data_IF_017889354704
#
_entry.id   IF_017889354704
#
_cell.length_a   1.000
_cell.length_b   1.000
_cell.length_c   1.000
_cell.angle_alpha   90.00
_cell.angle_beta   90.00
_cell.angle_gamma   90.00
#
_symmetry.space_group_name_H-M   'P 1'
#
loop_
_entity.id
_entity.type
_entity.pdbx_description
1 polymer ?
#
# COMPACT_ATOMS: atom_id res chain seq x y z
N UNK A 1 0.60 20.85 2.02
CA UNK A 1 0.83 19.60 1.75
C UNK A 1 0.75 18.70 0.51
N UNK A 2 0.58 19.37 -0.47
CA UNK A 2 0.31 18.43 -1.59
C UNK A 2 1.54 18.24 -2.78
N UNK A 3 2.63 18.68 -2.47
CA UNK A 3 3.66 18.90 -3.09
C UNK A 3 4.89 17.92 -3.34
N UNK A 4 5.44 17.14 -2.04
CA UNK A 4 5.90 15.88 -2.02
C UNK A 4 5.18 14.79 -2.70
N UNK A 5 4.05 14.27 -2.62
CA UNK A 5 3.46 12.71 -3.30
C UNK A 5 3.45 13.25 -4.97
N UNK A 6 3.75 14.39 -5.92
CA UNK A 6 3.96 14.50 -7.08
C UNK A 6 5.35 14.25 -7.38
N UNK A 7 6.42 14.87 -6.61
CA UNK A 7 7.71 14.38 -6.89
C UNK A 7 8.08 12.86 -6.83
N UNK A 8 7.81 12.08 -5.68
CA UNK A 8 8.05 10.87 -5.55
C UNK A 8 7.24 10.03 -6.84
N UNK A 9 5.94 10.28 -7.47
CA UNK A 9 5.07 9.54 -8.34
C UNK A 9 5.95 9.80 -9.83
N UNK A 10 6.68 10.63 -10.31
CA UNK A 10 7.24 11.35 -11.49
C UNK A 10 8.58 10.51 -11.48
N UNK A 11 9.05 10.29 -10.13
CA UNK A 11 10.16 9.73 -10.07
C UNK A 11 10.25 7.99 -10.31
N UNK A 12 9.25 7.46 -10.20
CA UNK A 12 8.69 5.57 -10.45
C UNK A 12 8.19 5.17 -11.66
N UNK A 13 9.15 4.71 -12.29
CA UNK A 13 8.68 3.92 -13.73
C UNK A 13 8.55 2.41 -13.97
N UNK A 14 8.38 2.10 -14.64
CA UNK A 14 8.42 0.71 -14.99
C UNK A 14 8.46 0.26 -16.20
N UNK A 15 9.99 -0.30 -16.81
CA UNK A 15 10.36 -0.95 -17.93
C UNK A 15 9.32 -1.50 -18.57
N UNK A 16 9.63 -1.64 -19.79
CA UNK A 16 8.79 -2.76 -20.81
C UNK A 16 9.04 -4.29 -20.59
N UNK A 17 10.03 -4.30 -19.97
CA UNK A 17 10.47 -5.51 -19.22
C UNK A 17 9.30 -5.96 -17.63
N UNK A 18 8.73 -5.29 -16.96
CA UNK A 18 8.61 -4.88 -15.76
C UNK A 18 8.96 -4.83 -14.77
N UNK A 19 10.16 -4.31 -15.28
CA UNK A 19 11.54 -3.64 -14.10
C UNK A 19 11.30 -2.43 -13.52
N UNK A 20 11.17 -2.31 -12.24
CA UNK A 20 10.69 -1.17 -11.71
C UNK A 20 12.29 0.12 -11.87
N UNK A 21 12.25 1.01 -11.82
CA UNK A 21 13.08 2.65 -12.18
C UNK A 21 12.84 3.39 -11.29
N UNK A 22 14.00 4.01 -10.88
CA UNK A 22 13.99 5.14 -9.89
C UNK A 22 15.01 6.38 -10.31
N UNK A 23 14.02 7.25 -10.75
CA UNK A 23 14.96 8.48 -11.50
C UNK A 23 15.32 9.83 -10.70
N UNK A 24 14.51 9.55 -9.78
CA UNK A 24 14.94 10.48 -8.21
C UNK A 24 15.51 10.65 -7.62
N UNK A 25 16.19 11.11 -6.99
CA UNK A 25 17.73 11.09 -5.75
C UNK A 25 17.15 9.73 -4.91
N UNK A 26 18.50 9.30 -4.66
CA UNK A 26 18.45 7.73 -3.72
C UNK A 26 17.60 8.90 -2.12
N UNK A 27 17.52 9.82 -1.52
CA UNK A 27 17.22 10.39 -0.66
C UNK A 27 15.56 10.09 -0.81
N UNK A 28 15.33 10.58 -1.95
CA UNK A 28 13.55 10.49 -1.99
C UNK A 28 12.97 8.94 -2.40
N UNK A 29 14.22 8.05 -2.62
CA UNK A 29 13.94 6.76 -2.72
C UNK A 29 14.16 6.57 -1.29
N UNK A 30 14.83 6.92 -0.12
CA UNK A 30 14.93 6.15 0.95
C UNK A 30 13.66 6.39 1.87
N UNK A 31 13.40 7.59 1.99
CA UNK A 31 11.66 8.47 2.26
C UNK A 31 10.99 7.66 1.91
N UNK A 32 10.15 7.57 0.53
CA UNK A 32 9.22 6.67 0.01
C UNK A 32 9.41 4.91 0.68
N UNK A 33 10.34 4.50 0.58
CA UNK A 33 10.59 3.00 0.80
C UNK A 33 9.71 2.96 2.29
N UNK A 34 10.41 3.93 3.41
CA UNK A 34 10.51 4.25 4.67
C UNK A 34 9.20 4.12 5.08
N UNK A 35 8.46 5.26 4.04
CA UNK A 35 7.37 5.77 4.54
C UNK A 35 5.95 4.53 4.28
N UNK A 36 6.03 3.90 3.27
CA UNK A 36 5.35 2.85 2.72
C UNK A 36 5.67 1.02 3.40
N UNK A 37 6.71 0.78 3.73
CA UNK A 37 6.99 -0.19 4.72
C UNK A 37 6.88 0.03 5.92
N UNK A 38 6.53 1.26 6.89
CA UNK A 38 7.08 1.83 8.05
C UNK A 38 8.09 1.33 8.64
N UNK A 39 8.98 1.59 8.50
CA UNK A 39 10.16 1.10 8.95
C UNK A 39 11.35 1.83 8.77
N UNK A 40 11.88 2.11 9.80
CA UNK A 40 12.84 3.43 10.20
C UNK A 40 14.89 2.09 9.65
N UNK A 41 14.34 1.13 8.79
CA UNK A 41 14.86 0.46 8.59
C UNK A 41 16.71 1.32 8.03
N UNK A 42 18.03 0.71 8.16
CA UNK A 42 19.35 1.72 7.69
C UNK A 42 19.13 0.66 6.70
N UNK A 43 19.42 1.96 5.34
CA UNK A 43 20.56 1.51 3.83
C UNK A 43 21.27 0.94 4.55
N UNK A 44 21.69 0.07 3.49
CA UNK A 44 23.15 -0.70 3.36
C UNK A 44 23.99 -0.20 2.30
N UNK A 45 25.56 -0.25 2.04
CA UNK A 45 25.82 0.19 1.08
C UNK A 45 26.98 -0.54 0.79
N UNK A 46 26.73 -2.01 0.40
CA UNK A 46 27.64 -3.37 -0.11
C UNK A 46 28.54 -2.89 -0.99
N UNK A 47 29.24 -1.84 -1.34
CA UNK A 47 30.38 -1.44 -2.15
C UNK A 47 29.41 -1.27 -3.26
N UNK A 48 30.23 -0.61 -4.73
CA UNK A 48 30.11 0.32 -5.41
C UNK A 48 28.57 1.07 -5.63
N UNK A 49 27.99 1.50 -6.84
CA UNK A 49 26.93 2.58 -7.16
C UNK A 49 25.73 1.55 -6.53
N UNK A 50 25.39 0.95 -5.56
CA UNK A 50 24.28 -0.21 -4.95
C UNK A 50 23.99 0.76 -3.73
N UNK A 51 23.13 -0.12 -3.41
CA UNK A 51 21.89 0.76 -2.08
C UNK A 51 21.12 -0.35 -1.64
N UNK A 52 21.36 -1.08 -0.60
CA UNK A 52 20.58 -1.83 -0.03
C UNK A 52 19.49 -1.39 1.34
N UNK A 53 18.49 -2.10 1.06
CA UNK A 53 17.70 -2.07 2.01
C UNK A 53 17.17 -3.54 2.53
N UNK A 54 17.23 -3.75 3.59
CA UNK A 54 17.14 -5.55 3.93
C UNK A 54 16.23 -5.47 5.47
N UNK A 55 15.26 -6.19 5.63
CA UNK A 55 14.31 -6.20 6.45
C UNK A 55 14.14 -8.14 6.29
N UNK A 56 12.97 -8.25 7.56
CA UNK A 56 12.89 -9.85 7.27
C UNK A 56 11.98 -10.19 6.24
N UNK A 57 10.64 -9.28 5.58
CA UNK A 57 10.30 -9.80 5.19
C UNK A 57 10.24 -9.28 3.42
N UNK A 58 11.45 -8.07 3.45
CA UNK A 58 11.56 -7.55 2.19
C UNK A 58 13.22 -7.42 1.55
N UNK A 59 13.60 -7.45 0.54
CA UNK A 59 15.16 -7.08 0.38
C UNK A 59 14.92 -5.78 -0.90
N UNK A 60 15.27 -4.64 -0.96
CA UNK A 60 15.40 -4.12 -1.85
C UNK A 60 16.75 -3.48 -2.67
N UNK A 61 17.08 -3.67 -3.51
CA UNK A 61 18.44 -2.94 -3.90
C UNK A 61 18.26 -2.24 -4.93
N UNK A 62 18.74 -0.79 -5.04
CA UNK A 62 18.92 0.11 -5.59
C UNK A 62 20.36 0.02 -6.73
N UNK A 63 19.96 0.06 -7.98
CA UNK A 63 21.62 0.52 -8.49
C UNK A 63 21.79 2.11 -9.42
N UNK A 64 22.24 2.61 -8.89
CA UNK A 64 22.52 3.99 -9.23
C UNK A 64 22.78 4.15 -10.67
N UNK A 65 23.43 3.17 -11.43
CA UNK A 65 23.88 3.25 -12.58
C UNK A 65 22.74 3.24 -13.77
N UNK A 66 21.98 2.26 -13.62
CA UNK A 66 20.74 2.01 -14.50
C UNK A 66 19.50 2.55 -13.79
N UNK A 67 19.26 3.07 -12.44
CA UNK A 67 18.43 3.59 -11.84
C UNK A 67 17.23 2.27 -11.77
N UNK A 68 17.69 1.77 -11.40
CA UNK A 68 17.37 0.04 -11.43
C UNK A 68 16.63 -0.58 -9.78
N UNK A 69 15.49 -0.74 -10.06
CA UNK A 69 15.33 -1.59 -8.39
C UNK A 69 15.13 -2.86 -8.76
N UNK A 70 15.43 -3.59 -7.87
CA UNK A 70 15.15 -5.14 -7.36
C UNK A 70 14.29 -5.56 -6.11
N UNK A 71 13.85 -6.29 -6.11
CA UNK A 71 12.84 -6.34 -5.06
C UNK A 71 12.79 -7.75 -4.55
N UNK A 72 12.70 -8.21 -3.81
CA UNK A 72 12.89 -10.30 -3.06
C UNK A 72 12.60 -9.99 -1.53
N UNK A 73 11.84 -11.00 -1.02
CA UNK A 73 11.47 -11.61 0.15
C UNK A 73 9.95 -12.01 -0.36
N UNK A 74 9.23 -12.02 1.04
CA UNK A 74 8.27 -12.96 1.33
C UNK A 74 6.99 -11.95 0.68
N UNK A 75 6.96 -10.54 1.09
CA UNK A 75 6.58 -9.58 0.80
C UNK A 75 6.68 -8.74 -0.35
N UNK A 76 7.59 -9.08 -1.07
CA UNK A 76 7.51 -8.51 -2.28
C UNK A 76 6.76 -8.69 -3.61
N UNK A 77 5.65 -9.50 -3.66
CA UNK A 77 4.56 -8.78 -4.40
C UNK A 77 3.60 -8.12 -4.12
N UNK A 78 3.44 -7.81 -2.73
CA UNK A 78 2.31 -6.67 -2.64
C UNK A 78 3.27 -5.12 -2.51
N UNK A 79 4.00 -5.39 -2.21
CA UNK A 79 5.40 -4.08 -2.59
C UNK A 79 5.36 -3.81 -3.79
N UNK A 80 5.78 -4.69 -5.15
CA UNK A 80 5.60 -4.30 -6.43
C UNK A 80 3.91 -4.38 -7.02
N UNK A 81 3.45 -4.49 -6.32
CA UNK A 81 1.86 -4.53 -7.08
C UNK A 81 1.29 -2.50 -6.34
N UNK A 82 1.88 -2.53 -4.88
CA UNK A 82 1.79 -1.21 -4.17
C UNK A 82 2.53 -0.21 -5.59
N UNK A 83 3.37 -0.46 -5.69
CA UNK A 83 4.57 0.45 -6.65
C UNK A 83 4.11 0.53 -8.47
N UNK A 84 3.15 -0.59 -8.74
CA UNK A 84 2.07 -0.10 -9.71
C UNK A 84 1.30 0.45 -9.71
N UNK A 85 0.44 0.24 -8.70
CA UNK A 85 -0.68 1.32 -8.70
C UNK A 85 0.32 2.86 -8.52
N UNK A 86 1.00 3.36 -8.21
CA UNK A 86 1.82 4.36 -7.87
C UNK A 86 2.35 4.82 -9.10
N UNK A 87 2.82 4.26 -10.15
CA UNK A 87 3.32 4.24 -11.25
C UNK A 87 2.50 3.92 -12.56
N UNK A 88 0.99 4.04 -12.27
CA UNK A 88 0.38 3.87 -13.30
C UNK A 88 -1.06 5.13 -12.83
N UNK A 89 -0.56 5.84 -11.76
CA UNK A 89 -1.57 7.08 -11.51
C UNK A 89 -1.14 8.20 -12.40
N UNK A 90 -0.21 8.14 -13.04
CA UNK A 90 -0.05 9.12 -14.69
C UNK A 90 -0.52 9.05 -15.42
N UNK A 91 -1.76 7.94 -15.57
CA UNK A 91 -2.24 7.31 -17.17
C UNK A 91 -3.94 7.97 -17.00
N UNK A 92 -4.31 7.78 -15.95
CA UNK A 92 -5.73 8.29 -15.46
C UNK A 92 -6.44 9.36 -15.36
N UNK A 93 -5.68 10.30 -14.53
CA UNK A 93 -6.23 11.78 -14.36
C UNK A 93 -7.00 12.77 -15.35
N UNK A 94 -6.94 12.31 -16.60
CA UNK A 94 -7.55 13.40 -17.83
C UNK A 94 -8.58 12.65 -17.74
N UNK A 95 -8.98 11.19 -17.07
CA UNK A 95 -10.62 10.68 -18.20
C UNK A 95 -11.54 9.91 -16.65
N UNK A 96 -11.03 10.95 -16.06
CA UNK A 96 -12.58 10.45 -14.59
C UNK A 96 -13.06 11.75 -13.99
N UNK A 97 -13.18 12.64 -14.92
CA UNK A 97 -14.79 13.40 -14.84
C UNK A 97 -15.67 13.45 -16.24
N UNK A 98 -15.74 12.65 -16.49
CA UNK A 98 -16.81 12.33 -17.55
C UNK A 98 -17.70 11.38 -17.26
N UNK A 99 -18.96 10.83 -16.90
CA UNK A 99 -19.41 10.31 -16.36
C UNK A 99 -19.96 9.08 -15.16
N UNK A 100 -20.61 10.40 -14.43
CA UNK A 100 -21.12 10.11 -13.40
C UNK A 100 -22.59 11.05 -13.11
N UNK A 101 -23.32 10.72 -14.06
CA UNK A 101 -25.10 10.41 -13.46
C UNK A 101 -25.70 10.82 -14.40
N UNK A 102 -26.96 9.76 -14.04
CA UNK A 102 -28.08 9.62 -14.40
C UNK A 102 -28.61 9.59 -15.60
N UNK A 103 -29.10 7.96 -16.00
CA UNK A 103 -30.64 7.72 -15.96
C UNK A 103 -30.84 6.55 -16.81
N UNK A 104 -31.72 5.51 -15.94
CA UNK A 104 -32.67 4.50 -16.13
C UNK A 104 -32.38 2.84 -16.90
N UNK A 105 -32.42 2.36 -15.48
CA UNK A 105 -33.13 0.54 -15.56
C UNK A 105 -33.14 0.17 -16.97
N UNK A 106 -32.74 -0.69 -17.31
CA UNK A 106 -33.59 -2.02 -17.87
C UNK A 106 -33.00 -2.84 -18.21
N UNK A 107 -33.14 -4.52 -17.67
CA UNK A 107 -33.10 -5.32 -17.83
C UNK A 107 -32.76 -6.01 -19.08
N UNK A 108 -31.57 -6.85 -19.12
CA UNK A 108 -30.67 -7.29 -20.42
C UNK A 108 -29.65 -8.24 -20.03
N UNK A 109 -30.53 -9.62 -19.88
CA UNK A 109 -29.33 -11.08 -20.10
C UNK A 109 -28.73 -10.88 -21.30
N UNK A 110 -27.75 -11.48 -21.62
CA UNK A 110 -27.24 -12.29 -22.70
C UNK A 110 -26.18 -11.05 -23.04
N UNK A 111 -24.83 -11.15 -23.80
CA UNK A 111 -23.97 -12.37 -23.91
C UNK A 111 -22.71 -11.67 -24.60
N UNK A 112 -21.35 -12.29 -24.31
CA UNK A 112 -20.53 -12.86 -25.52
C UNK A 112 -19.33 -11.78 -25.40
N UNK A 113 -18.28 -11.63 -24.61
CA UNK A 113 -17.07 -11.30 -25.32
C UNK A 113 -16.08 -12.61 -25.22
N UNK A 114 -15.96 -13.21 -26.86
CA UNK A 114 -14.87 -13.87 -27.12
C UNK A 114 -13.55 -13.20 -26.55
N UNK A 115 -12.76 -13.33 -25.59
CA UNK A 115 -11.19 -13.17 -25.77
C UNK A 115 -10.77 -14.38 -26.05
N UNK A 116 -10.35 -14.33 -27.23
CA UNK A 116 -9.50 -14.57 -28.34
C UNK A 116 -8.11 -14.97 -27.49
N UNK A 117 -8.02 -16.02 -26.82
CA UNK A 117 -6.40 -16.39 -26.46
C UNK A 117 -5.56 -16.24 -27.56
N UNK A 118 -5.09 -15.09 -28.43
CA UNK A 118 -3.89 -14.77 -29.02
C UNK A 118 -2.94 -15.89 -28.46
N UNK A 119 -2.86 -17.27 -28.74
CA UNK A 119 -1.06 -18.22 -28.38
C UNK A 119 -1.04 -17.59 -29.40
N UNK A 120 0.57 -16.79 -28.93
CA UNK A 120 1.92 -16.69 -29.39
C UNK A 120 2.27 -18.26 -30.11
N UNK A 121 2.38 -18.33 -31.33
CA UNK A 121 2.48 -19.79 -31.29
C UNK A 121 3.91 -18.89 -31.67
N UNK A 122 5.64 -19.46 -30.94
CA UNK A 122 6.70 -20.25 -31.43
C UNK A 122 6.82 -21.04 -32.57
N UNK A 123 7.55 -20.18 -33.80
CA UNK A 123 7.86 -20.71 -34.70
C UNK A 123 8.32 -22.43 -34.61
N UNK A 124 7.67 -22.97 -34.70
CA UNK A 124 8.42 -24.66 -35.42
C UNK A 124 7.96 -24.69 -36.66
N UNK A 125 9.59 -24.53 -37.21
CA UNK A 125 9.97 -24.43 -38.87
C UNK A 125 9.38 -25.52 -38.67
N UNK A 126 8.45 -26.21 -39.84
CA UNK A 126 8.19 -27.50 -40.33
C UNK A 126 9.59 -27.97 -41.20
N UNK A 127 10.35 -28.45 -40.77
CA UNK A 127 11.40 -29.09 -41.96
C UNK A 127 10.51 -29.99 -42.72
N UNK A 128 10.06 -29.98 -44.30
CA UNK A 128 10.02 -30.12 -45.37
C UNK A 128 11.45 -31.20 -45.72
N UNK A 129 10.54 -32.58 -44.91
CA UNK A 129 12.16 -34.01 -45.55
C UNK A 129 11.07 -34.09 -46.88
N UNK A 130 12.28 -33.42 -47.90
CA UNK A 130 11.84 -33.86 -49.07
C UNK A 130 12.88 -35.83 -49.15
N UNK A 131 11.63 -36.62 -48.91
CA UNK A 131 12.56 -38.22 -49.36
C UNK A 131 11.65 -38.62 -50.44
N UNK A 132 11.90 -38.47 -51.64
CA UNK A 132 12.32 -39.77 -52.52
C UNK A 132 10.83 -40.29 -52.82
N UNK A 133 10.36 -40.73 -53.57
CA UNK A 133 9.58 -41.45 -54.31
C UNK A 133 9.65 -43.30 -53.94
N UNK A 134 8.89 -43.45 -53.05
CA UNK A 134 8.79 -45.11 -53.12
C UNK A 134 7.35 -45.09 -52.42
N UNK A 135 6.12 -45.62 -53.55
CA UNK A 135 4.51 -46.29 -53.29
C UNK A 135 5.17 -47.27 -52.12
N UNK A 136 4.91 -47.88 -51.07
CA UNK A 136 4.43 -49.05 -50.32
C UNK A 136 3.50 -48.81 -50.45
N UNK A 137 2.57 -49.68 -51.30
CA UNK A 137 1.44 -50.54 -51.11
C UNK A 137 1.33 -51.29 -49.70
N UNK A 138 1.20 -50.67 -48.72
CA UNK A 138 0.53 -51.38 -47.59
C UNK A 138 -0.77 -52.02 -47.72
N UNK A 139 -0.83 -53.00 -48.32
CA UNK A 139 -2.02 -53.86 -48.08
C UNK A 139 -2.51 -53.60 -46.97
N UNK A 140 -4.03 -53.13 -46.49
CA UNK A 140 -4.87 -53.22 -45.52
C UNK A 140 -4.44 -54.66 -44.53
N UNK A 141 -3.91 -54.25 -43.63
CA UNK A 141 -4.00 -55.30 -42.44
C UNK A 141 -5.22 -54.82 -41.42
N UNK A 142 -6.36 -55.77 -41.24
CA UNK A 142 -7.87 -55.06 -40.81
C UNK A 142 -7.36 -54.56 -38.98
N UNK A 143 -6.80 -55.30 -38.97
CA UNK A 143 -6.27 -55.15 -36.95
C UNK A 143 -5.76 -53.94 -36.99
N UNK A 144 -5.24 -52.81 -37.49
CA UNK A 144 -4.17 -51.93 -37.28
C UNK A 144 -4.95 -50.64 -37.48
N UNK A 145 -6.23 -51.06 -38.05
CA UNK A 145 -7.41 -50.26 -37.52
C UNK A 145 -8.23 -49.61 -36.66
N UNK A 146 -8.71 -51.43 -36.37
CA UNK A 146 -9.12 -51.10 -35.07
C UNK A 146 -8.20 -50.91 -33.76
N UNK A 147 -6.83 -51.18 -33.76
CA UNK A 147 -6.16 -50.87 -32.45
C UNK A 147 -6.20 -49.15 -32.45
N UNK A 148 -5.63 -48.69 -33.49
CA UNK A 148 -5.50 -46.99 -33.69
C UNK A 148 -7.09 -46.23 -33.01
N UNK A 149 -8.32 -46.87 -33.87
CA UNK A 149 -9.89 -46.46 -33.74
C UNK A 149 -9.89 -46.14 -31.55
N UNK A 150 -9.56 -47.82 -30.84
CA UNK A 150 -9.75 -48.11 -29.48
C UNK A 150 -8.39 -47.02 -28.82
N UNK A 151 -7.73 -46.23 -29.65
CA UNK A 151 -6.62 -45.47 -28.69
C UNK A 151 -7.11 -43.92 -28.46
N UNK A 152 -7.64 -44.05 -29.69
CA UNK A 152 -8.63 -42.37 -30.36
C UNK A 152 -9.65 -42.31 -29.54
N UNK A 153 -10.33 -43.63 -28.87
CA UNK A 153 -11.77 -43.46 -28.15
C UNK A 153 -11.13 -42.90 -26.43
N UNK A 154 -10.14 -44.20 -26.30
CA UNK A 154 -9.34 -43.75 -25.21
C UNK A 154 -8.76 -42.29 -24.60
N UNK A 155 -8.26 -41.87 -25.78
CA UNK A 155 -7.43 -40.41 -25.83
C UNK A 155 -8.94 -39.48 -25.80
N UNK A 156 -10.28 -39.62 -25.89
CA UNK A 156 -10.67 -38.65 -25.96
C UNK A 156 -11.61 -39.14 -24.50
N UNK A 157 -11.92 -39.92 -23.99
CA UNK A 157 -12.37 -40.39 -22.60
C UNK A 157 -11.55 -39.63 -21.70
N UNK A 158 -10.31 -39.95 -21.58
CA UNK A 158 -9.08 -39.23 -20.96
C UNK A 158 -9.17 -37.72 -20.75
N UNK A 159 -9.02 -37.32 -22.14
CA UNK A 159 -9.49 -35.73 -22.73
C UNK A 159 -10.59 -35.07 -21.78
N UNK A 160 -12.11 -35.77 -22.26
CA UNK A 160 -13.10 -35.97 -21.28
C UNK A 160 -13.35 -35.65 -19.78
N UNK A 161 -12.34 -36.53 -18.97
CA UNK A 161 -12.15 -36.81 -17.73
C UNK A 161 -11.01 -35.46 -17.24
N UNK A 162 -9.89 -35.16 -17.66
CA UNK A 162 -9.13 -34.26 -17.53
C UNK A 162 -9.90 -32.86 -17.87
N UNK A 163 -10.94 -32.89 -18.41
CA UNK A 163 -11.50 -31.60 -18.86
C UNK A 163 -12.53 -31.47 -17.37
N UNK A 164 -13.33 -32.37 -17.55
CA UNK A 164 -13.85 -32.43 -16.13
C UNK A 164 -13.60 -31.99 -14.77
N UNK A 165 -12.02 -32.53 -14.33
CA UNK A 165 -11.58 -32.50 -13.26
C UNK A 165 -10.78 -31.04 -12.95
N UNK A 166 -10.56 -30.24 -14.56
CA UNK A 166 -10.02 -29.13 -14.41
C UNK A 166 -11.25 -27.96 -14.01
N UNK A 167 -12.23 -28.47 -14.45
CA UNK A 167 -13.22 -27.28 -14.19
C UNK A 167 -13.79 -27.39 -12.91
N UNK A 168 -14.03 -28.68 -12.80
CA UNK A 168 -14.14 -28.93 -10.72
C UNK A 168 -13.10 -28.05 -9.85
N UNK A 169 -11.57 -28.20 -10.16
CA UNK A 169 -10.27 -27.76 -9.59
C UNK A 169 -10.83 -26.20 -9.72
N UNK A 170 -11.22 -25.54 -11.10
CA UNK A 170 -11.30 -24.21 -11.53
C UNK A 170 -12.30 -23.54 -10.01
N UNK A 171 -13.55 -24.28 -10.32
CA UNK A 171 -14.69 -23.76 -9.04
C UNK A 171 -14.36 -23.65 -7.35
N UNK A 172 -13.35 -25.03 -7.25
CA UNK A 172 -12.81 -25.18 -5.72
C UNK A 172 -12.14 -23.98 -5.62
N UNK A 173 -10.90 -24.03 -6.58
CA UNK A 173 -10.56 -22.73 -6.01
C UNK A 173 -10.91 -20.94 -6.08
N UNK A 174 -11.92 -20.81 -6.88
CA UNK A 174 -13.20 -19.33 -7.43
C UNK A 174 -13.76 -19.53 -5.81
N UNK A 175 -14.34 -20.77 -5.24
CA UNK A 175 -15.01 -21.10 -4.14
C UNK A 175 -14.10 -20.39 -2.86
N UNK A 176 -12.49 -21.06 -2.49
CA UNK A 176 -11.63 -20.81 -1.23
C UNK A 176 -11.43 -19.12 -1.77
N UNK A 177 -10.75 -18.62 -2.84
CA UNK A 177 -10.88 -17.24 -3.08
C UNK A 177 -11.78 -16.05 -2.41
N UNK A 178 -13.39 -16.68 -3.09
CA UNK A 178 -14.47 -15.76 -2.13
C UNK A 178 -14.37 -15.88 -0.70
N UNK A 179 -13.95 -17.30 -0.55
CA UNK A 179 -14.24 -16.72 1.30
C UNK A 179 -13.01 -16.47 1.87
N UNK A 180 -12.25 -16.52 1.41
CA UNK A 180 -10.79 -15.95 1.67
C UNK A 180 -10.81 -14.20 2.05
N UNK A 181 -11.31 -13.96 0.97
CA UNK A 181 -11.80 -12.46 0.78
C UNK A 181 -13.18 -12.54 1.39
N UNK A 182 -13.91 -12.86 1.90
CA UNK A 182 -15.12 -12.60 3.04
C UNK A 182 -14.45 -12.45 4.52
N UNK A 183 -13.77 -13.88 4.60
CA UNK A 183 -13.13 -13.58 6.13
C UNK A 183 -11.77 -12.26 6.55
N UNK A 184 -11.30 -12.14 5.25
CA UNK A 184 -10.22 -10.97 5.53
C UNK A 184 -10.96 -9.44 5.39
N UNK A 185 -11.77 -9.60 4.85
CA UNK A 185 -12.98 -8.26 5.32
C UNK A 185 -13.56 -7.89 6.02
N UNK A 186 -13.85 -9.08 7.03
CA UNK A 186 -14.85 -9.04 8.05
C UNK A 186 -13.72 -8.86 9.42
N UNK A 187 -13.03 -9.26 9.57
CA UNK A 187 -11.43 -9.59 10.36
C UNK A 187 -11.50 -7.60 10.54
N UNK A 188 -11.02 -7.11 9.57
CA UNK A 188 -10.74 -5.72 8.86
C UNK A 188 -11.50 -4.82 9.48
N UNK A 189 -13.15 -5.39 9.15
CA UNK A 189 -14.16 -4.49 9.31
C UNK A 189 -14.16 -4.52 10.90
N UNK A 190 -14.22 -5.24 11.52
CA UNK A 190 -13.81 -5.84 13.06
C UNK A 190 -12.96 -4.81 14.02
N UNK A 191 -11.62 -4.73 13.42
CA UNK A 191 -10.61 -4.70 13.87
C UNK A 191 -10.81 -2.53 13.67
N UNK A 192 -11.19 -1.98 12.44
CA UNK A 192 -11.43 -0.72 11.93
C UNK A 192 -12.42 -0.28 13.06
N UNK A 193 -13.70 -1.13 13.49
CA UNK A 193 -14.85 -0.99 14.27
C UNK A 193 -13.84 -0.49 15.91
N UNK A 194 -13.22 -1.72 16.49
CA UNK A 194 -12.74 -1.14 17.83
C UNK A 194 -11.81 -0.06 17.86
N UNK A 195 -10.93 -0.09 16.96
CA UNK A 195 -10.27 1.24 16.86
C UNK A 195 -10.56 2.59 16.68
N UNK A 196 -11.84 2.66 16.23
CA UNK A 196 -13.24 3.63 15.59
C UNK A 196 -13.59 4.13 17.57
N UNK A 197 -13.82 2.96 18.06
CA UNK A 197 -14.35 3.43 19.51
C UNK A 197 -13.13 3.92 20.53
N UNK A 198 -11.89 2.82 20.16
CA UNK A 198 -11.01 3.55 21.54
C UNK A 198 -10.55 5.34 20.74
N UNK A 199 -10.38 5.27 19.45
CA UNK A 199 -10.24 6.71 19.34
C UNK A 199 -11.66 7.76 19.55
N UNK A 200 -12.18 7.03 19.72
CA UNK A 200 -14.09 7.82 20.22
C UNK A 200 -13.34 8.31 21.58
N UNK A 201 -12.87 7.30 22.64
CA UNK A 201 -12.65 7.35 23.74
C UNK A 201 -11.66 8.65 24.29
N UNK A 202 -10.29 8.52 23.44
CA UNK A 202 -9.10 8.71 23.55
C UNK A 202 -9.54 10.25 23.09
N UNK A 203 -10.36 10.72 22.08
CA UNK A 203 -10.94 12.23 21.94
C UNK A 203 -11.79 12.78 23.08
N UNK A 204 -12.60 11.90 23.81
CA UNK A 204 -13.26 12.52 24.70
C UNK A 204 -12.16 12.59 25.95
N UNK A 205 -11.20 12.02 26.19
CA UNK A 205 -10.23 12.35 27.21
C UNK A 205 -9.16 13.82 27.15
N UNK A 206 -8.91 13.71 25.74
CA UNK A 206 -7.90 14.68 25.05
C UNK A 206 -9.30 16.35 25.72
N UNK A 207 -10.61 16.18 25.26
CA UNK A 207 -11.23 16.80 25.63
C UNK A 207 -11.50 17.10 27.00
N UNK A 208 -11.35 16.38 27.96
CA UNK A 208 -11.57 16.25 29.40
C UNK A 208 -10.22 16.98 29.58
N UNK A 209 -9.59 16.60 29.56
CA UNK A 209 -7.90 17.23 30.42
C UNK A 209 -7.59 18.48 29.49
N UNK A 210 -8.03 18.90 28.01
CA UNK A 210 -7.89 19.92 28.09
C UNK A 210 -8.85 21.11 28.88
N UNK A 211 -10.18 20.66 29.29
CA UNK A 211 -10.61 21.44 30.41
C UNK A 211 -10.18 21.64 31.68
N UNK A 212 -9.62 20.88 31.94
CA UNK A 212 -8.85 20.48 33.46
C UNK A 212 -7.93 21.93 33.28
N UNK A 213 -6.89 21.77 32.04
CA UNK A 213 -5.63 22.24 31.88
C UNK A 213 -6.37 23.72 31.69
N UNK A 214 -7.33 24.07 31.16
CA UNK A 214 -7.95 25.54 31.42
C UNK A 214 -7.82 26.04 32.23
N UNK A 215 -8.89 25.44 33.48
CA UNK A 215 -9.33 25.83 34.96
C UNK A 215 -8.27 25.72 35.80
N UNK A 216 -6.84 25.33 35.40
CA UNK A 216 -6.28 24.96 36.17
C UNK A 216 -5.12 26.66 36.19
N UNK A 217 -4.89 26.37 34.75
CA UNK A 217 -4.36 28.07 34.34
C UNK A 217 -5.62 29.53 34.77
N UNK A 218 -6.46 29.25 35.03
CA UNK A 218 -7.59 30.38 35.10
C UNK A 218 -7.01 30.52 36.64
N UNK A 219 -7.13 29.56 37.41
CA UNK A 219 -6.40 29.08 39.23
C UNK A 219 -5.53 30.20 39.35
N UNK A 220 -4.20 29.49 38.03
CA UNK A 220 -3.32 30.08 38.39
C UNK A 220 -2.94 31.96 38.48
N UNK A 221 -3.56 31.96 37.35
CA UNK A 221 -3.41 33.25 36.96
C UNK A 221 -4.44 34.21 38.16
N UNK A 222 -5.72 34.16 38.61
CA UNK A 222 -5.92 34.44 40.20
C UNK A 222 -5.22 34.75 40.94
N UNK A 223 -4.43 33.52 41.20
CA UNK A 223 -3.09 33.32 42.23
C UNK A 223 -2.19 34.43 42.03
N UNK A 224 -2.04 34.79 40.71
CA UNK A 224 -0.64 35.27 40.75
C UNK A 224 -0.92 37.09 41.03
N UNK A 225 -2.50 37.13 40.72
CA UNK A 225 -2.98 38.54 40.75
C UNK A 225 -3.37 38.59 42.14
N UNK A 226 -3.65 37.91 43.06
CA UNK A 226 -3.42 38.10 44.31
C UNK A 226 -2.30 38.28 44.92
N UNK A 227 -0.91 37.46 44.77
CA UNK A 227 0.11 37.23 45.12
C UNK A 227 0.74 38.64 44.93
N UNK A 228 0.75 39.28 43.57
CA UNK A 228 0.94 40.57 43.18
C UNK A 228 -0.15 41.62 44.06
N UNK A 229 -1.02 41.69 44.10
CA UNK A 229 -2.17 42.81 45.24
C UNK A 229 -1.11 43.02 46.24
N UNK A 230 -0.85 41.69 47.15
CA UNK A 230 -0.42 41.42 48.07
C UNK A 230 0.97 42.16 48.89
N UNK A 231 1.71 42.10 47.45
CA UNK A 231 3.15 42.50 47.46
C UNK A 231 3.15 43.87 47.00
N UNK A 232 2.15 44.65 46.40
CA UNK A 232 1.61 46.26 46.39
C UNK A 232 1.00 46.50 47.80
N UNK A 233 0.82 45.94 48.89
CA UNK A 233 -0.01 46.18 49.79
C UNK A 233 1.11 46.34 50.93
N UNK A 234 1.60 45.33 50.60
CA UNK A 234 3.15 45.18 51.87
C UNK A 234 4.28 46.32 51.12
N UNK A 235 4.79 46.51 50.19
CA UNK A 235 5.67 47.84 49.99
C UNK A 235 4.64 49.14 50.54
N UNK A 236 3.40 48.98 49.95
CA UNK A 236 2.16 50.40 50.98
C UNK A 236 2.75 50.33 52.45
N UNK A 237 2.53 49.28 53.00
CA UNK A 237 2.59 49.29 54.35
C UNK A 237 4.35 49.29 55.08
N UNK A 238 4.99 49.21 54.49
CA UNK A 238 6.79 49.19 54.55
C UNK A 238 7.38 50.73 54.19
N UNK A 239 6.36 51.56 53.04
CA UNK A 239 6.47 52.78 52.86
C UNK A 239 5.88 53.99 54.45
N UNK A 240 4.78 53.12 54.79
CA UNK A 240 4.23 54.20 55.86
C UNK A 240 5.00 53.82 57.32
N UNK A 241 5.53 52.82 56.87
CA UNK A 241 5.96 52.55 58.68
C UNK A 241 7.44 53.29 58.20
N UNK A 242 8.27 53.38 56.92
CA UNK A 242 9.45 54.08 57.03
C UNK A 242 9.26 55.75 57.43
N UNK A 243 8.07 55.88 56.85
CA UNK A 243 7.47 57.86 57.33
C UNK A 243 7.51 57.52 58.29
N UNK A 244 6.04 57.08 58.99
CA UNK A 244 6.24 56.77 60.53
C UNK A 244 7.33 57.04 61.16
N UNK A 245 8.53 55.88 61.24
CA UNK A 245 9.65 55.87 61.62
C UNK A 245 10.95 57.49 62.01
N UNK A 246 10.67 58.24 60.59
CA UNK A 246 11.14 59.46 60.34
C UNK A 246 10.68 60.67 60.89
N UNK A 247 9.36 60.42 61.44
CA UNK A 247 8.60 61.71 61.91
C UNK A 247 8.46 61.42 63.43
N UNK A 248 8.92 59.94 64.56
CA UNK A 248 8.94 59.75 65.64
C UNK A 248 10.60 59.88 66.49
N UNK A 249 11.33 60.26 65.37
CA UNK A 249 12.77 60.40 65.93
C UNK A 249 13.11 62.31 65.78
N UNK A 250 11.85 62.79 65.28
CA UNK A 250 11.98 64.59 64.89
C UNK A 250 11.79 65.17 66.10
N UNK A 251 11.08 64.88 67.13
CA UNK A 251 10.32 65.55 68.42
C UNK A 251 11.10 65.58 69.19
N UNK A 252 12.53 65.14 69.66
CA UNK A 252 13.37 65.47 70.73
C UNK A 252 14.89 66.02 70.48
N UNK A 253 14.60 67.66 70.08
CA UNK A 253 15.20 68.52 70.02
C UNK A 253 14.80 69.69 70.86
N UNK A 254 14.37 69.90 72.01
CA UNK A 254 14.56 70.98 73.17
C UNK A 254 15.73 71.81 72.93
#
# INVERSE_FOLDING_TARGET
MATESAAIQSALSISTKGNFKWHGKFEDLQEFINEQLQTQTKWSSPGGNSKLFENEAVKIRWYANTSSLTIKGIDCEQLKDKLRAIARTESDEDNAISLIDKNNLDIGIHNEVERSIIIEGEDFSARTLNSSSQVIDLSTQPNQSLICSELIEKIKDLKLDFNIKISALTQEVSSIQNKRKAYANESLLHENRELKDENKSLLQKVANLSFIVSDLNTKLKESENEKQSLVTVLKLVNLDQSTHDQNSHGTWKT
#
